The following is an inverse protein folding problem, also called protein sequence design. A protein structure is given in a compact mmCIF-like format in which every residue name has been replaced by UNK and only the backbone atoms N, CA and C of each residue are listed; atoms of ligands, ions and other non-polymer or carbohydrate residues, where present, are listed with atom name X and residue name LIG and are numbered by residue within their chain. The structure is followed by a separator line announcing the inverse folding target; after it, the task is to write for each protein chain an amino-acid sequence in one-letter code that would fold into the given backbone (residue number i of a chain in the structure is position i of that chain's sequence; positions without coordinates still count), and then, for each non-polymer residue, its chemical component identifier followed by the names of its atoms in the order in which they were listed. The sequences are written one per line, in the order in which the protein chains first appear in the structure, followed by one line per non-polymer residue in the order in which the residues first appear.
data_IF_050353453120
#
_entry.id   IF_050353453120
#
_cell.length_a   1.000
_cell.length_b   1.000
_cell.length_c   1.000
_cell.angle_alpha   90.00
_cell.angle_beta   90.00
_cell.angle_gamma   90.00
#
_symmetry.space_group_name_H-M   'P 1'
#
loop_
_entity.id
_entity.type
_entity.pdbx_description
1 polymer ?
#
# COMPACT_ATOMS: atom_id res chain seq x y z
N UNK A 1 40.18 38.30 43.08
CA UNK A 1 38.97 39.66 43.68
C UNK A 1 38.79 40.29 42.67
N UNK A 2 36.93 40.15 42.97
CA UNK A 2 36.32 40.51 41.82
C UNK A 2 35.79 41.61 41.31
N UNK A 3 35.39 41.95 40.10
CA UNK A 3 34.44 42.65 40.25
C UNK A 3 33.70 42.82 38.24
N UNK A 4 32.45 42.66 38.09
CA UNK A 4 31.96 43.10 37.25
C UNK A 4 31.14 44.45 37.68
N UNK A 5 29.92 44.92 36.99
CA UNK A 5 29.80 44.75 35.89
C UNK A 5 29.54 46.46 35.41
N UNK A 6 29.05 46.81 34.10
CA UNK A 6 28.75 47.57 33.92
C UNK A 6 27.37 47.66 32.26
N UNK A 7 26.12 47.72 32.49
CA UNK A 7 25.29 47.03 31.23
C UNK A 7 24.51 48.39 30.70
N UNK A 8 23.38 48.36 30.03
CA UNK A 8 22.40 48.91 28.88
C UNK A 8 23.20 49.76 27.89
N UNK A 9 22.59 49.74 26.92
CA UNK A 9 21.26 49.38 26.36
C UNK A 9 21.57 49.55 24.35
N UNK A 10 20.56 49.08 23.92
CA UNK A 10 19.84 49.46 22.46
C UNK A 10 20.77 48.69 21.56
N UNK A 11 20.64 47.46 21.21
CA UNK A 11 19.01 47.03 19.90
C UNK A 11 19.00 48.68 18.97
N UNK A 12 19.69 47.25 17.81
CA UNK A 12 19.18 47.11 16.15
C UNK A 12 19.48 46.04 15.71
N UNK A 13 18.88 45.63 15.07
CA UNK A 13 18.92 43.91 14.50
C UNK A 13 19.94 43.80 13.03
N UNK A 14 21.12 42.64 13.86
CA UNK A 14 21.66 42.32 12.72
C UNK A 14 20.78 41.19 12.04
N UNK A 15 20.95 41.09 10.63
CA UNK A 15 20.04 40.01 10.30
C UNK A 15 21.15 38.52 9.83
N UNK A 16 19.97 37.77 10.43
CA UNK A 16 20.18 36.38 10.77
C UNK A 16 19.90 35.66 9.40
N UNK A 17 21.04 35.31 8.39
CA UNK A 17 20.81 35.03 6.97
C UNK A 17 19.82 33.43 7.18
N UNK A 18 18.62 33.81 7.41
CA UNK A 18 17.37 32.44 6.82
C UNK A 18 17.77 31.93 5.63
N UNK A 19 19.35 31.09 5.02
CA UNK A 19 19.29 30.22 4.32
C UNK A 19 18.30 29.07 4.99
N UNK A 20 17.21 29.03 4.47
CA UNK A 20 16.07 28.26 4.64
C UNK A 20 16.73 27.27 3.42
N UNK A 21 17.19 25.86 3.42
CA UNK A 21 17.23 25.34 2.55
C UNK A 21 15.90 25.01 1.97
N UNK A 22 15.60 25.35 1.19
CA UNK A 22 14.24 25.10 -0.21
C UNK A 22 15.14 23.93 -0.89
N UNK A 23 14.97 22.96 -0.60
CA UNK A 23 14.82 21.22 -0.46
C UNK A 23 13.81 21.39 -2.11
N UNK A 24 14.02 21.71 -2.92
CA UNK A 24 12.86 21.62 -4.22
C UNK A 24 12.35 19.95 -3.98
N UNK A 25 11.35 20.29 -3.92
CA UNK A 25 10.95 19.27 -3.84
C UNK A 25 10.88 18.08 -5.02
N UNK A 26 11.10 16.88 -5.08
CA UNK A 26 11.82 16.18 -5.96
C UNK A 26 10.41 16.30 -7.19
N UNK A 27 10.64 16.07 -8.58
CA UNK A 27 10.06 16.34 -9.29
C UNK A 27 8.71 14.91 -9.54
N UNK A 28 7.68 15.07 -9.45
CA UNK A 28 6.57 13.81 -9.60
C UNK A 28 6.95 12.55 -10.13
N UNK A 29 6.89 11.47 -9.96
CA UNK A 29 7.18 10.60 -10.82
C UNK A 29 6.23 10.28 -11.72
N UNK A 30 6.23 10.13 -12.96
CA UNK A 30 5.43 9.35 -14.15
C UNK A 30 4.40 8.49 -13.76
N UNK A 31 3.10 8.47 -14.00
CA UNK A 31 2.35 7.18 -13.74
C UNK A 31 1.70 7.49 -14.68
N UNK A 32 1.59 6.39 -15.62
CA UNK A 32 0.37 5.86 -16.59
C UNK A 32 -1.00 4.79 -15.92
N UNK A 33 -2.04 5.47 -15.98
CA UNK A 33 -3.27 4.62 -15.41
C UNK A 33 -4.05 4.33 -16.71
N UNK A 34 -4.17 3.07 -16.64
CA UNK A 34 -4.96 2.71 -18.12
C UNK A 34 -6.33 2.84 -18.20
N UNK A 35 -6.87 2.73 -19.25
CA UNK A 35 -7.98 3.07 -19.21
C UNK A 35 -9.53 2.10 -18.61
N UNK A 36 -8.57 1.17 -18.67
CA UNK A 36 -9.75 -0.07 -17.77
C UNK A 36 -10.17 0.21 -16.43
N UNK A 37 -8.84 1.07 -15.97
CA UNK A 37 -9.13 1.18 -13.97
C UNK A 37 -11.10 1.99 -13.77
N UNK A 38 -11.16 1.23 -12.90
CA UNK A 38 -12.54 1.74 -12.02
C UNK A 38 -12.00 2.73 -11.11
N UNK A 39 -12.55 4.17 -11.38
CA UNK A 39 -12.10 5.15 -10.09
C UNK A 39 -14.14 5.09 -9.48
N UNK A 40 -14.21 4.51 -9.18
CA UNK A 40 -15.63 3.83 -7.86
C UNK A 40 -14.94 4.17 -6.64
N UNK A 41 -15.98 5.07 -6.17
CA UNK A 41 -15.58 5.34 -5.07
C UNK A 41 -15.87 4.36 -3.83
N UNK A 42 -16.65 3.17 -4.09
CA UNK A 42 -16.81 1.53 -3.38
C UNK A 42 -16.05 0.39 -4.05
N UNK A 43 -14.27 0.70 -3.04
CA UNK A 43 -13.63 -0.24 -3.66
C UNK A 43 -13.56 -1.30 -2.05
N UNK A 44 -15.10 -1.90 -2.00
CA UNK A 44 -15.12 -2.89 -0.62
C UNK A 44 -14.36 -4.36 -1.57
N UNK A 45 -13.79 -5.18 -1.59
CA UNK A 45 -13.28 -6.44 -1.90
C UNK A 45 -12.40 -6.18 -3.17
N UNK A 46 -11.24 -4.80 -3.38
CA UNK A 46 -10.72 -4.58 -4.28
C UNK A 46 -9.26 -5.87 -3.85
N UNK A 47 -8.91 -6.46 -5.03
CA UNK A 47 -7.57 -6.89 -5.17
C UNK A 47 -6.50 -6.37 -6.34
N UNK A 48 -5.70 -6.17 -5.83
CA UNK A 48 -4.37 -5.36 -6.91
C UNK A 48 -3.09 -6.07 -6.97
N UNK A 49 -2.88 -6.16 -8.11
CA UNK A 49 -1.60 -6.98 -8.38
C UNK A 49 -0.65 -6.37 -8.35
N UNK A 50 0.74 -6.62 -7.55
CA UNK A 50 2.01 -5.69 -7.79
C UNK A 50 3.31 -6.46 -8.31
N UNK A 51 3.66 -5.52 -9.36
CA UNK A 51 4.61 -6.55 -10.10
C UNK A 51 6.15 -5.12 -9.97
N UNK A 52 7.06 -5.93 -9.75
CA UNK A 52 8.29 -4.66 -9.15
C UNK A 52 9.75 -6.01 -9.51
N UNK A 53 10.54 -5.60 -10.41
CA UNK A 53 11.98 -6.09 -10.17
C UNK A 53 12.34 -5.46 -9.41
N UNK A 54 14.13 -6.26 -9.12
CA UNK A 54 15.27 -5.86 -8.68
C UNK A 54 14.96 -4.32 -8.23
N UNK A 55 15.54 -3.59 -7.08
CA UNK A 55 15.49 -2.32 -7.16
C UNK A 55 14.11 -1.04 -7.55
N UNK A 56 12.88 -2.08 -7.56
CA UNK A 56 11.60 -1.10 -7.97
C UNK A 56 10.80 -0.50 -6.70
N UNK A 57 11.06 -0.80 -5.23
CA UNK A 57 11.29 -1.04 -4.10
C UNK A 57 10.00 -1.23 -3.54
N UNK A 58 9.26 -2.32 -4.39
CA UNK A 58 8.19 -2.89 -4.45
C UNK A 58 7.79 -3.38 -2.45
N UNK A 59 8.96 -3.63 -1.81
CA UNK A 59 8.79 -3.79 -0.50
C UNK A 59 8.06 -2.78 0.60
N UNK A 60 8.52 -1.56 0.57
CA UNK A 60 7.87 -0.27 0.79
C UNK A 60 6.83 0.20 0.04
N UNK A 61 6.41 -0.39 -1.10
CA UNK A 61 4.77 0.46 -1.61
C UNK A 61 4.27 -1.18 -1.03
N UNK A 62 4.37 -1.94 -0.60
CA UNK A 62 3.47 -2.87 -0.13
C UNK A 62 3.47 -2.05 1.66
N UNK A 63 4.20 -2.03 2.08
CA UNK A 63 4.39 -1.42 3.61
C UNK A 63 3.43 -0.05 3.66
N UNK A 64 2.99 0.72 2.86
CA UNK A 64 2.79 1.65 2.44
C UNK A 64 0.89 1.14 2.62
N UNK A 65 1.06 0.56 1.64
CA UNK A 65 -0.09 -0.03 1.25
C UNK A 65 -1.09 -0.70 2.65
N UNK A 66 -0.40 -1.50 3.09
CA UNK A 66 -0.79 -2.53 4.44
C UNK A 66 -1.36 -1.28 5.47
N UNK A 67 -0.44 -0.02 5.79
CA UNK A 67 -0.27 0.87 7.05
C UNK A 67 -1.45 1.54 6.80
N UNK A 68 -1.02 2.40 5.80
CA UNK A 68 -1.81 3.35 5.23
C UNK A 68 -3.02 3.05 4.58
N UNK A 69 -4.11 2.11 3.74
CA UNK A 69 -4.73 1.59 2.94
C UNK A 69 -5.32 0.35 3.65
N UNK A 70 -4.70 -0.24 4.92
CA UNK A 70 -5.23 -1.16 5.11
C UNK A 70 -5.54 -2.47 4.11
N UNK A 71 -4.23 -2.46 2.99
CA UNK A 71 -4.40 -3.87 2.52
C UNK A 71 -3.56 -4.98 2.98
N UNK A 72 -4.00 -6.74 2.86
CA UNK A 72 -3.35 -7.64 3.41
C UNK A 72 -2.48 -7.75 2.52
N UNK A 73 -1.00 -7.90 2.59
CA UNK A 73 -0.32 -8.56 1.59
C UNK A 73 -0.63 -9.75 1.35
N UNK A 74 -0.34 -10.20 0.40
CA UNK A 74 -0.21 -12.00 -0.11
C UNK A 74 1.10 -11.94 -0.96
N UNK A 75 1.96 -12.48 -0.32
CA UNK A 75 3.41 -12.90 -1.25
C UNK A 75 2.99 -14.31 -1.71
N UNK A 76 3.71 -14.95 -2.89
CA UNK A 76 3.49 -16.01 -3.38
C UNK A 76 4.65 -16.62 -2.86
N UNK A 77 5.94 -16.33 -2.36
CA UNK A 77 7.16 -17.25 -1.43
C UNK A 77 6.15 -17.32 -0.54
N UNK A 78 5.70 -17.12 0.46
CA UNK A 78 4.68 -17.15 1.85
C UNK A 78 3.76 -18.57 1.45
N UNK A 79 3.25 -18.27 0.54
CA UNK A 79 2.03 -19.41 0.16
C UNK A 79 2.73 -20.51 -0.27
N UNK A 80 3.67 -21.05 -1.14
CA UNK A 80 5.12 -21.75 -1.24
C UNK A 80 4.91 -22.04 0.17
N UNK A 81 5.90 -21.76 0.72
CA UNK A 81 6.36 -22.02 2.33
C UNK A 81 5.48 -22.69 3.06
N UNK A 82 3.80 -22.11 3.46
CA UNK A 82 2.78 -22.65 3.93
C UNK A 82 2.09 -23.79 3.41
N UNK A 83 2.03 -23.85 2.28
CA UNK A 83 0.84 -24.62 1.88
C UNK A 83 1.52 -25.86 0.97
N UNK A 84 3.42 -25.60 0.57
CA UNK A 84 3.47 -26.83 -0.25
C UNK A 84 3.72 -27.88 0.54
N UNK A 85 4.38 -27.91 1.75
CA UNK A 85 4.13 -28.85 3.31
C UNK A 85 2.86 -29.52 2.69
N UNK A 86 1.91 -29.28 2.75
CA UNK A 86 0.71 -29.66 2.90
C UNK A 86 0.07 -30.71 1.92
N UNK A 87 0.12 -30.17 0.42
CA UNK A 87 0.59 -30.75 -0.92
C UNK A 87 1.02 -31.81 -0.88
N UNK A 88 2.03 -31.93 0.04
CA UNK A 88 3.52 -33.15 -0.38
C UNK A 88 3.66 -33.85 1.03
N UNK A 89 2.37 -34.02 1.51
CA UNK A 89 1.75 -35.07 2.98
C UNK A 89 2.80 -34.61 3.93
N UNK A 90 3.06 -33.39 4.46
CA UNK A 90 4.37 -33.13 5.33
C UNK A 90 5.62 -33.83 5.52
N UNK A 91 6.37 -34.35 4.01
CA UNK A 91 7.20 -34.84 3.97
C UNK A 91 8.46 -33.99 3.85
N UNK A 92 8.21 -32.45 3.62
CA UNK A 92 9.48 -31.21 4.10
C UNK A 92 9.15 -30.72 5.00
N UNK A 93 9.95 -30.31 6.15
CA UNK A 93 10.04 -29.91 7.06
C UNK A 93 10.39 -28.38 6.96
N UNK A 94 11.23 -27.98 5.97
CA UNK A 94 11.98 -26.48 5.95
C UNK A 94 12.10 -25.85 4.66
N UNK A 95 12.49 -25.11 4.80
CA UNK A 95 12.30 -24.01 3.70
C UNK A 95 13.52 -24.50 2.83
N UNK A 96 14.73 -24.94 2.96
CA UNK A 96 15.50 -25.54 2.56
C UNK A 96 15.50 -26.76 1.50
N UNK A 97 15.17 -28.10 2.14
CA UNK A 97 14.33 -28.67 1.38
C UNK A 97 13.19 -28.73 0.49
N UNK A 98 12.01 -27.69 0.98
CA UNK A 98 11.55 -26.92 -0.44
C UNK A 98 12.02 -26.30 -1.71
N UNK A 99 13.21 -26.12 -1.08
CA UNK A 99 13.76 -25.12 -2.30
C UNK A 99 14.57 -26.07 -3.18
N UNK A 100 15.35 -27.33 -2.55
CA UNK A 100 15.72 -28.32 -3.18
C UNK A 100 14.70 -29.11 -3.89
N UNK A 101 13.69 -29.65 -3.62
CA UNK A 101 12.20 -29.61 -4.33
C UNK A 101 12.08 -29.39 -5.34
N UNK A 102 11.72 -28.03 -5.28
CA UNK A 102 11.57 -27.10 -6.47
C UNK A 102 12.59 -27.10 -7.47
N UNK A 103 13.85 -27.38 -7.29
CA UNK A 103 15.08 -27.14 -7.92
C UNK A 103 15.07 -28.54 -8.81
N UNK A 104 15.08 -29.65 -8.06
CA UNK A 104 14.52 -30.69 -8.72
C UNK A 104 13.17 -31.47 -9.43
N UNK A 105 12.40 -30.86 -9.26
CA UNK A 105 10.89 -30.83 -10.09
C UNK A 105 10.14 -29.79 -9.92
N UNK A 106 10.29 -29.10 -11.07
CA UNK A 106 9.99 -27.83 -11.67
C UNK A 106 8.12 -27.45 -12.17
N UNK A 107 7.81 -28.85 -12.27
CA UNK A 107 6.42 -28.97 -11.97
C UNK A 107 5.48 -29.22 -11.18
N UNK A 108 6.04 -29.18 -9.79
CA UNK A 108 5.28 -28.97 -8.54
C UNK A 108 4.42 -27.56 -8.27
N UNK A 109 5.13 -26.73 -8.92
CA UNK A 109 4.10 -25.24 -8.80
C UNK A 109 3.16 -25.17 -10.21
N UNK A 110 2.17 -25.04 -10.33
CA UNK A 110 1.43 -24.53 -11.33
C UNK A 110 0.87 -23.13 -10.94
N UNK A 111 0.24 -22.30 -12.05
CA UNK A 111 -0.19 -20.86 -11.51
C UNK A 111 -1.84 -21.44 -11.37
N UNK A 112 -2.16 -22.04 -11.39
CA UNK A 112 -3.49 -22.79 -11.25
C UNK A 112 -3.61 -22.72 -9.50
N UNK A 113 -2.78 -23.80 -8.84
CA UNK A 113 -2.58 -24.28 -7.95
C UNK A 113 -1.99 -22.97 -7.05
N UNK A 114 -0.80 -22.29 -7.20
CA UNK A 114 -1.21 -20.93 -6.46
C UNK A 114 -2.18 -20.27 -6.60
N UNK A 115 -2.67 -19.97 -7.52
CA UNK A 115 -4.18 -18.61 -7.56
C UNK A 115 -4.91 -19.36 -6.39
N UNK A 116 -5.41 -20.85 -6.75
CA UNK A 116 -6.18 -21.24 -5.49
C UNK A 116 -5.88 -21.06 -4.15
N UNK A 117 -4.32 -21.50 -3.65
CA UNK A 117 -3.97 -21.08 -2.52
C UNK A 117 -3.90 -19.84 -1.84
N UNK A 118 -4.08 -18.74 -2.91
CA UNK A 118 -4.28 -17.28 -2.88
C UNK A 118 -5.84 -17.10 -2.70
N UNK A 119 -6.80 -17.50 -3.40
CA UNK A 119 -8.06 -17.99 -3.45
C UNK A 119 -8.71 -18.18 -1.76
N UNK A 120 -8.03 -18.93 -1.37
CA UNK A 120 -8.48 -19.58 -0.09
C UNK A 120 -8.22 -18.72 1.15
N UNK A 121 -6.85 -17.93 0.70
CA UNK A 121 -6.38 -17.67 1.90
C UNK A 121 -7.16 -16.02 1.98
N UNK A 122 -7.79 -15.29 0.81
CA UNK A 122 -8.34 -14.57 0.29
C UNK A 122 -9.86 -14.37 1.02
N UNK A 123 -10.47 -15.98 0.71
CA UNK A 123 -12.22 -16.02 0.90
C UNK A 123 -12.29 -16.64 3.08
N UNK A 124 -10.96 -16.73 3.82
CA UNK A 124 -10.57 -16.88 4.85
C UNK A 124 -10.55 -15.46 5.29
N UNK A 125 -10.25 -14.52 4.92
CA UNK A 125 -9.54 -13.15 5.79
C UNK A 125 -10.91 -12.35 6.03
N UNK A 126 -10.70 -11.04 6.54
CA UNK A 126 -11.97 -10.03 7.65
C UNK A 126 -11.51 -9.31 6.74
N UNK A 127 -10.12 -9.02 5.84
CA UNK A 127 -9.77 -8.02 5.05
C UNK A 127 -10.36 -8.28 3.50
N UNK A 128 -11.06 -6.77 3.60
CA UNK A 128 -11.25 -6.23 2.06
C UNK A 128 -10.72 -6.35 0.67
N UNK A 129 -9.54 -5.30 1.37
CA UNK A 129 -7.91 -4.70 0.33
C UNK A 129 -7.53 -5.85 0.43
N UNK A 130 -6.75 -6.48 -1.02
CA UNK A 130 -5.63 -7.30 -0.84
C UNK A 130 -4.50 -6.96 -2.20
N UNK A 131 -3.21 -7.15 -1.69
CA UNK A 131 -2.37 -6.59 -2.58
C UNK A 131 -1.74 -7.64 -2.74
N UNK A 132 -1.47 -8.46 -3.98
CA UNK A 132 -0.49 -9.68 -4.50
C UNK A 132 0.60 -9.72 -5.12
N UNK A 133 1.55 -9.93 -4.72
CA UNK A 133 3.08 -9.88 -5.08
C UNK A 133 2.71 -11.21 -5.41
N UNK A 134 2.68 -11.55 -7.04
CA UNK A 134 2.85 -13.15 -7.55
C UNK A 134 4.04 -13.37 -8.03
N UNK A 135 5.12 -12.40 -8.33
CA UNK A 135 6.22 -12.74 -8.78
C UNK A 135 7.36 -12.89 -7.86
N UNK A 136 7.85 -14.23 -7.60
CA UNK A 136 8.96 -14.58 -6.58
C UNK A 136 9.96 -14.09 -6.82
N UNK A 137 11.07 -13.21 -5.45
CA UNK A 137 12.02 -13.14 -5.59
C UNK A 137 13.28 -14.50 -5.58
N UNK A 138 12.74 -15.45 -5.23
CA UNK A 138 14.20 -16.44 -4.68
C UNK A 138 13.78 -17.44 -6.34
N UNK A 139 15.12 -17.75 -6.78
CA UNK A 139 15.10 -18.45 -7.83
C UNK A 139 14.66 -19.81 -8.18
N UNK A 140 14.46 -20.73 -6.99
CA UNK A 140 13.91 -21.78 -7.19
C UNK A 140 12.71 -21.64 -7.53
N UNK A 141 11.94 -20.96 -7.32
CA UNK A 141 10.06 -20.62 -7.57
C UNK A 141 10.42 -20.19 -8.83
N UNK A 142 11.09 -19.06 -9.37
CA UNK A 142 10.83 -18.54 -10.52
C UNK A 142 11.41 -19.42 -11.64
N UNK A 143 12.43 -20.34 -11.05
CA UNK A 143 12.81 -21.81 -12.58
C UNK A 143 11.47 -22.35 -13.04
N UNK A 144 10.51 -22.22 -12.21
CA UNK A 144 9.57 -22.75 -12.51
C UNK A 144 8.88 -22.54 -13.46
N UNK A 145 8.07 -23.62 -14.68
CA UNK A 145 8.02 -23.73 -15.80
C UNK A 145 7.07 -22.69 -16.46
N UNK A 146 5.99 -23.30 -15.17
CA UNK A 146 4.74 -22.36 -14.93
C UNK A 146 4.41 -20.89 -15.40
N UNK A 147 5.82 -19.77 -14.60
CA UNK A 147 5.58 -19.08 -14.74
C UNK A 147 5.79 -18.09 -16.38
N UNK A 148 6.62 -19.20 -16.95
CA UNK A 148 6.67 -18.75 -18.59
C UNK A 148 5.77 -18.64 -19.36
N UNK A 149 4.50 -19.52 -19.29
CA UNK A 149 3.53 -20.21 -20.13
C UNK A 149 2.64 -19.23 -19.84
N UNK A 150 1.72 -19.21 -21.56
CA UNK A 150 1.06 -18.35 -21.92
C UNK A 150 -0.84 -18.79 -21.33
N UNK A 151 -0.21 -19.87 -20.67
CA UNK A 151 -1.48 -20.10 -20.54
C UNK A 151 -1.91 -19.17 -18.94
N UNK A 152 -1.65 -18.76 -18.97
CA UNK A 152 -1.77 -17.74 -17.34
C UNK A 152 -3.17 -16.92 -17.74
N UNK A 153 -3.62 -16.93 -19.33
CA UNK A 153 -4.69 -15.80 -19.01
C UNK A 153 -6.29 -16.93 -18.56
N UNK A 154 -6.55 -17.75 -18.83
CA UNK A 154 -7.19 -18.91 -18.42
C UNK A 154 -7.38 -18.70 -17.11
N UNK A 155 -6.02 -19.07 -16.57
CA UNK A 155 -6.22 -18.75 -14.87
C UNK A 155 -6.16 -17.64 -13.93
N UNK A 156 -6.21 -16.19 -14.19
CA UNK A 156 -6.20 -15.07 -14.11
C UNK A 156 -7.75 -14.83 -14.28
N UNK A 157 -8.55 -15.47 -15.56
CA UNK A 157 -9.78 -15.05 -15.97
C UNK A 157 -10.65 -16.36 -14.65
N UNK A 158 -10.30 -17.49 -14.37
CA UNK A 158 -10.74 -17.78 -13.79
C UNK A 158 -10.86 -17.65 -12.09
N UNK A 159 -9.76 -16.96 -11.52
CA UNK A 159 -9.35 -16.36 -10.23
C UNK A 159 -10.81 -15.03 -10.24
N UNK A 160 -10.37 -14.16 -11.33
CA UNK A 160 -10.94 -13.13 -11.20
C UNK A 160 -12.51 -13.03 -11.27
N UNK A 161 -13.21 -14.47 -11.76
CA UNK A 161 -14.53 -14.46 -11.83
C UNK A 161 -15.33 -14.74 -10.50
N UNK A 162 -14.27 -15.16 -9.39
CA UNK A 162 -14.25 -15.49 -7.73
C UNK A 162 -13.76 -13.91 -6.91
N UNK A 163 -12.46 -13.40 -7.41
CA UNK A 163 -12.23 -12.30 -6.83
C UNK A 163 -11.91 -11.36 -7.64
N UNK A 164 -13.08 -10.28 -7.82
CA UNK A 164 -12.45 -9.23 -8.88
C UNK A 164 -11.10 -8.53 -8.72
N UNK A 165 -11.05 -8.43 -9.81
CA UNK A 165 -9.02 -7.42 -10.02
C UNK A 165 -9.60 -6.25 -9.89
N UNK A 166 -9.26 -5.51 -8.85
CA UNK A 166 -9.12 -3.76 -10.34
C UNK A 166 -8.34 -3.25 -11.13
N UNK A 167 -6.81 -3.52 -10.56
CA UNK A 167 -5.89 -3.27 -11.52
C UNK A 167 -4.75 -4.42 -10.92
N UNK A 168 -3.27 -4.05 -12.00
CA UNK A 168 -1.93 -4.20 -12.13
C UNK A 168 -1.60 -2.88 -11.46
N UNK A 169 -0.57 -3.14 -10.75
CA UNK A 169 0.22 -1.99 -10.55
C UNK A 169 1.95 -2.23 -10.66
N UNK A 170 2.36 -1.62 -11.70
CA UNK A 170 3.79 -2.06 -12.57
C UNK A 170 4.73 -0.89 -12.06
N UNK A 171 5.67 -1.46 -11.32
CA UNK A 171 6.73 -0.29 -10.65
C UNK A 171 7.75 -1.04 -11.98
N UNK A 172 7.83 0.02 -13.32
CA UNK A 172 9.27 -0.08 -13.76
C UNK A 172 10.53 0.65 -13.60
N UNK A 173 11.65 0.09 -13.44
CA UNK A 173 13.18 0.88 -13.34
C UNK A 173 13.22 1.42 -14.84
N UNK A 174 13.37 2.43 -14.75
CA UNK A 174 14.20 3.04 -16.15
C UNK A 174 15.32 3.03 -16.64
N UNK A 175 16.33 2.81 -15.53
CA UNK A 175 17.47 2.73 -15.69
C UNK A 175 18.08 1.69 -14.97
N UNK A 176 17.59 0.55 -14.60
CA UNK A 176 17.43 -0.80 -14.53
C UNK A 176 19.28 -1.05 -14.76
N UNK A 177 19.80 -0.58 -15.86
CA UNK A 177 21.13 -0.78 -16.07
C UNK A 177 22.43 -0.15 -15.65
N UNK A 178 22.22 1.18 -14.70
CA UNK A 178 22.52 1.85 -13.76
C UNK A 178 23.01 1.14 -12.96
N UNK A 179 22.32 0.15 -12.38
CA UNK A 179 22.81 -1.03 -10.97
C UNK A 179 23.71 -1.58 -11.48
N UNK A 180 24.00 -2.18 -12.87
CA UNK A 180 25.17 -2.91 -12.96
C UNK A 180 26.58 -2.20 -13.27
N UNK A 181 26.59 -0.62 -12.81
CA UNK A 181 27.48 0.21 -13.25
C UNK A 181 27.89 0.63 -11.96
N UNK A 182 27.09 0.93 -11.08
CA UNK A 182 27.08 1.51 -9.56
C UNK A 182 27.79 0.68 -8.63
N UNK A 183 28.06 -0.59 -8.51
CA UNK A 183 28.61 -1.38 -7.94
C UNK A 183 30.07 -1.38 -8.21
N UNK A 184 30.53 -0.79 -9.07
CA UNK A 184 32.06 -1.16 -9.60
C UNK A 184 32.85 1.06 -8.84
N UNK A 185 31.83 1.64 -8.70
CA UNK A 185 32.22 2.82 -7.79
C UNK A 185 32.20 3.20 -6.23
N UNK A 186 31.46 2.28 -5.53
CA UNK A 186 31.14 2.41 -4.03
C UNK A 186 32.60 1.84 -3.63
N UNK A 187 32.96 0.83 -4.10
CA UNK A 187 34.03 -0.06 -3.59
C UNK A 187 35.89 0.65 -4.09
N UNK A 188 35.74 1.59 -4.37
CA UNK A 188 36.57 2.57 -5.15
C UNK A 188 37.08 3.79 -4.13
N UNK A 189 36.18 4.26 -3.48
CA UNK A 189 35.94 5.10 -3.28
C UNK A 189 36.21 5.96 -1.97
N UNK A 190 36.44 4.89 -0.84
CA UNK A 190 36.51 5.32 1.16
C UNK A 190 37.27 3.76 1.31
N UNK A 191 38.59 3.85 0.99
CA UNK A 191 39.68 3.43 1.75
C UNK A 191 41.50 3.81 1.19
N UNK A 192 42.13 4.16 1.99
CA UNK A 192 43.01 4.85 1.98
C UNK A 192 43.96 3.93 0.55
N UNK A 193 44.18 4.53 -0.37
CA UNK A 193 45.43 3.98 -1.17
C UNK A 193 46.55 3.30 -0.24
N UNK A 194 46.25 2.91 -0.12
CA UNK A 194 47.48 1.44 0.17
C UNK A 194 47.33 0.27 -0.58
N UNK A 195 48.68 0.32 -1.58
CA UNK A 195 48.37 -0.82 -2.41
C UNK A 195 48.14 -1.96 -2.52
N UNK A 196 47.17 -2.52 -3.15
CA UNK A 196 45.87 -3.38 -2.71
C UNK A 196 47.15 -4.82 -3.70
N UNK A 197 47.36 -5.68 -3.50
CA UNK A 197 47.83 -6.80 -4.14
C UNK A 197 47.34 -6.66 -5.72
N UNK A 198 48.08 -7.22 -6.55
CA UNK A 198 47.56 -7.63 -8.21
C UNK A 198 46.44 -8.62 -8.04
N UNK A 199 46.29 -9.48 -6.52
CA UNK A 199 45.79 -10.99 -6.41
C UNK A 199 44.26 -10.37 -5.90
N UNK A 200 44.44 -9.66 -4.65
CA UNK A 200 43.54 -9.13 -3.90
C UNK A 200 42.31 -8.03 -4.97
N UNK A 201 43.25 -7.50 -5.67
CA UNK A 201 42.58 -6.63 -6.71
C UNK A 201 41.95 -6.72 -7.49
N UNK A 202 42.25 -7.98 -8.08
CA UNK A 202 41.26 -9.63 -9.13
C UNK A 202 40.36 -10.21 -8.10
N UNK A 203 40.58 -10.69 -7.16
CA UNK A 203 39.40 -11.29 -6.09
C UNK A 203 38.52 -10.17 -6.09
N UNK A 204 38.54 -8.76 -6.00
CA UNK A 204 37.60 -8.18 -5.69
C UNK A 204 36.67 -7.36 -7.16
N UNK A 205 37.41 -7.73 -8.11
CA UNK A 205 37.08 -7.08 -9.18
C UNK A 205 36.23 -8.73 -9.84
N UNK A 206 36.44 -9.94 -9.22
CA UNK A 206 36.13 -11.49 -9.49
C UNK A 206 34.67 -11.20 -8.64
N UNK A 207 34.50 -10.70 -8.16
CA UNK A 207 33.02 -10.91 -7.01
C UNK A 207 32.54 -10.01 -7.60
N UNK A 208 32.65 -8.48 -7.66
CA UNK A 208 31.98 -7.41 -8.32
C UNK A 208 31.06 -7.80 -9.66
N UNK A 209 32.36 -8.33 -10.92
CA UNK A 209 31.66 -9.42 -11.86
C UNK A 209 30.63 -10.29 -11.53
N UNK A 210 30.66 -11.06 -10.40
CA UNK A 210 30.03 -12.42 -10.27
C UNK A 210 28.80 -11.38 -9.54
N UNK A 211 28.45 -10.26 -8.90
CA UNK A 211 27.54 -9.76 -8.40
C UNK A 211 26.46 -8.94 -9.38
N UNK A 212 27.33 -8.35 -10.40
CA UNK A 212 26.77 -7.79 -11.55
C UNK A 212 25.67 -8.58 -12.62
N UNK A 213 26.54 -9.83 -12.51
CA UNK A 213 25.91 -11.43 -12.99
C UNK A 213 24.90 -11.76 -12.54
N UNK A 214 24.67 -12.10 -11.53
CA UNK A 214 23.50 -12.48 -10.49
C UNK A 214 22.27 -11.34 -10.69
N UNK A 215 22.61 -10.41 -11.08
CA UNK A 215 21.67 -9.59 -10.65
C UNK A 215 21.18 -9.16 -11.72
N UNK A 216 21.60 -9.23 -13.15
CA UNK A 216 21.47 -9.10 -14.74
C UNK A 216 20.47 -10.42 -14.31
N UNK A 217 20.64 -11.52 -14.02
CA UNK A 217 20.22 -12.83 -14.37
C UNK A 217 18.99 -12.61 -13.25
N UNK A 218 18.92 -11.83 -12.29
CA UNK A 218 17.69 -12.01 -11.51
C UNK A 218 16.79 -10.70 -11.96
N UNK A 219 16.99 -9.48 -12.64
CA UNK A 219 16.45 -8.61 -13.84
C UNK A 219 15.56 -9.62 -14.42
N UNK A 220 16.54 -10.58 -15.71
CA UNK A 220 16.09 -11.01 -17.07
C UNK A 220 15.37 -12.27 -16.50
N UNK A 221 15.06 -13.02 -15.52
CA UNK A 221 13.82 -13.86 -14.56
C UNK A 221 12.91 -13.00 -14.22
N UNK A 222 12.73 -12.11 -13.79
CA UNK A 222 11.60 -11.49 -13.28
C UNK A 222 10.96 -11.06 -14.94
N UNK A 223 11.93 -10.49 -15.86
CA UNK A 223 10.96 -9.48 -16.78
C UNK A 223 10.07 -11.07 -17.26
N UNK A 224 11.24 -11.80 -17.47
CA UNK A 224 10.41 -13.21 -18.14
C UNK A 224 9.08 -13.74 -17.48
N UNK A 225 9.16 -13.82 -16.55
CA UNK A 225 8.40 -14.44 -14.94
C UNK A 225 6.98 -13.77 -15.27
N UNK A 226 7.24 -12.16 -15.71
CA UNK A 226 6.23 -11.11 -15.64
C UNK A 226 5.37 -10.64 -16.26
N UNK A 227 6.30 -10.78 -17.81
CA UNK A 227 5.76 -10.74 -19.04
C UNK A 227 3.97 -11.03 -19.76
N UNK A 228 3.98 -12.54 -19.02
CA UNK A 228 2.27 -13.25 -19.14
C UNK A 228 1.49 -12.08 -18.22
N UNK A 229 1.61 -12.14 -17.09
CA UNK A 229 0.90 -11.38 -16.01
C UNK A 229 0.38 -9.66 -16.42
N UNK A 230 1.72 -9.82 -16.78
CA UNK A 230 1.47 -7.85 -16.92
C UNK A 230 0.73 -7.67 -18.40
N UNK A 231 1.17 -8.61 -19.33
CA UNK A 231 0.86 -8.57 -20.83
C UNK A 231 -1.43 -9.22 -20.86
N UNK A 232 -1.64 -9.59 -19.57
CA UNK A 232 -2.70 -9.55 -19.36
C UNK A 232 -3.50 -8.13 -19.24
N UNK A 233 -2.96 -7.69 -18.23
CA UNK A 233 -3.45 -6.39 -17.30
C UNK A 233 -3.57 -5.62 -18.37
N UNK A 234 -2.49 -5.14 -19.40
CA UNK A 234 -2.34 -4.50 -20.46
C UNK A 234 -3.20 -4.56 -21.77
N UNK A 235 -3.93 -5.93 -21.88
CA UNK A 235 -4.81 -6.31 -22.77
C UNK A 235 -6.05 -5.44 -22.18
N UNK A 236 -6.39 -5.62 -20.98
CA UNK A 236 -8.00 -5.53 -20.03
C UNK A 236 -7.41 -4.02 -19.84
N UNK A 237 -6.38 -3.44 -20.26
CA UNK A 237 -6.25 -1.74 -19.76
C UNK A 237 -6.07 -1.30 -18.39
N UNK A 238 -6.04 -2.37 -17.92
CA UNK A 238 -5.81 -2.41 -16.19
C UNK A 238 -4.89 -2.21 -15.57
N UNK A 239 -3.46 -1.97 -16.09
CA UNK A 239 -2.46 -1.78 -16.13
C UNK A 239 -1.80 -0.13 -15.70
N UNK A 240 -1.60 -0.22 -14.10
CA UNK A 240 -0.89 1.25 -13.86
C UNK A 240 0.12 1.03 -13.87
N UNK A 241 0.94 2.52 -14.47
CA UNK A 241 2.52 1.72 -14.29
C UNK A 241 3.09 3.25 -13.68
N UNK A 242 4.12 2.78 -12.67
CA UNK A 242 4.90 3.65 -12.26
C UNK A 242 6.14 4.02 -12.49
N UNK A 243 6.53 4.70 -13.31
CA UNK A 243 8.20 4.96 -13.63
C UNK A 243 9.34 5.33 -12.90
N UNK A 244 9.99 4.71 -12.33
CA UNK A 244 11.11 5.09 -11.51
C UNK A 244 12.21 5.04 -11.91
N UNK A 245 13.22 5.45 -11.26
CA UNK A 245 14.50 5.45 -11.72
C UNK A 245 15.34 4.77 -10.58
N UNK A 246 16.98 4.12 -10.32
CA UNK A 246 17.71 4.41 -9.70
C UNK A 246 17.90 5.18 -8.26
N UNK A 247 17.97 6.23 -9.03
CA UNK A 247 17.87 7.30 -8.00
C UNK A 247 16.86 8.09 -7.18
N UNK A 248 15.72 7.57 -7.72
CA UNK A 248 14.12 7.63 -7.16
C UNK A 248 14.32 7.36 -5.50
N UNK A 249 13.78 8.55 -4.41
CA UNK A 249 14.05 8.28 -3.36
C UNK A 249 12.61 7.48 -2.81
N UNK A 250 12.29 6.75 -1.71
CA UNK A 250 11.73 6.02 -1.15
C UNK A 250 10.41 6.21 -0.78
N UNK A 251 10.66 7.89 -0.18
CA UNK A 251 9.35 9.03 0.07
C UNK A 251 8.75 9.54 -0.82
N UNK A 252 9.79 9.72 -2.24
CA UNK A 252 8.85 10.35 -3.49
C UNK A 252 8.00 9.32 -4.10
N UNK A 253 8.46 7.52 -4.09
CA UNK A 253 7.66 6.49 -5.03
C UNK A 253 6.87 6.40 -3.75
N UNK A 254 6.71 6.37 -2.16
CA UNK A 254 5.25 6.52 -1.36
C UNK A 254 4.35 7.29 -1.76
N UNK A 255 4.92 9.07 -1.72
CA UNK A 255 3.96 9.99 -2.14
C UNK A 255 2.90 9.78 -2.98
N UNK A 256 3.80 9.20 -5.00
CA UNK A 256 3.11 9.00 -5.36
C UNK A 256 2.14 8.01 -5.25
N UNK A 257 2.81 6.89 -4.78
CA UNK A 257 1.27 5.49 -4.43
C UNK A 257 0.18 6.26 -3.66
N UNK A 258 0.56 7.19 -2.78
CA UNK A 258 -0.69 7.70 -1.74
C UNK A 258 -1.86 8.70 -2.55
N UNK A 259 -0.99 9.20 -3.63
CA UNK A 259 -1.62 10.76 -4.22
C UNK A 259 -2.59 9.43 -5.29
N UNK A 260 -1.76 8.81 -5.98
CA UNK A 260 -2.38 7.44 -6.86
C UNK A 260 -4.01 7.05 -6.36
N UNK A 261 -3.75 6.13 -4.91
CA UNK A 261 -4.58 5.51 -4.05
C UNK A 261 -6.12 6.46 -4.30
N UNK A 262 -5.26 7.54 -3.50
CA UNK A 262 -6.45 8.60 -2.96
C UNK A 262 -7.73 9.23 -4.43
N UNK A 263 -6.50 9.41 -5.43
CA UNK A 263 -7.28 9.76 -6.62
C UNK A 263 -7.71 8.65 -7.57
N UNK A 264 -7.87 7.51 -6.59
CA UNK A 264 -8.83 5.92 -7.40
C UNK A 264 -9.52 5.91 -6.11
N UNK A 265 -9.80 6.82 -5.36
CA UNK A 265 -11.11 6.46 -4.45
C UNK A 265 -10.85 5.86 -2.98
N UNK A 266 -9.21 5.34 -3.07
CA UNK A 266 -9.07 4.84 -1.85
C UNK A 266 -9.23 5.97 -0.37
N UNK A 267 -9.46 5.44 0.51
CA UNK A 267 -9.44 6.14 1.95
C UNK A 267 -8.40 5.40 2.49
N UNK A 268 -7.43 6.54 3.05
CA UNK A 268 -6.49 5.89 3.87
C UNK A 268 -6.63 6.02 5.23
N UNK A 269 -6.00 5.46 6.65
CA UNK A 269 -6.07 4.75 7.52
C UNK A 269 -5.80 5.76 8.34
N UNK A 270 -5.07 7.12 7.97
CA UNK A 270 -5.24 8.12 8.83
C UNK A 270 -6.21 9.46 8.77
N UNK A 271 -7.37 8.92 8.19
CA UNK A 271 -8.50 9.91 8.67
C UNK A 271 -8.80 8.89 9.93
N UNK A 272 -7.93 9.56 10.73
CA UNK A 272 -8.50 9.69 12.09
C UNK A 272 -9.56 9.78 12.47
N UNK A 273 -9.63 8.65 13.87
CA UNK A 273 -11.28 8.38 14.34
C UNK A 273 -11.73 9.39 14.34
N UNK A 274 -13.29 9.92 13.79
CA UNK A 274 -13.73 10.90 13.83
C UNK A 274 -15.08 10.52 14.74
N UNK A 275 -15.00 10.80 15.74
CA UNK A 275 -16.51 10.88 17.01
C UNK A 275 -17.53 11.74 16.53
N UNK A 276 -18.27 10.48 15.99
CA UNK A 276 -19.96 11.18 15.50
C UNK A 276 -20.85 10.86 16.78
N UNK A 277 -21.49 11.73 17.56
CA UNK A 277 -22.52 11.48 18.66
C UNK A 277 -23.77 11.59 17.91
N UNK A 278 -24.17 10.98 18.01
CA UNK A 278 -25.95 10.88 17.63
C UNK A 278 -26.64 11.08 19.03
N UNK A 279 -27.69 11.93 19.08
CA UNK A 279 -28.52 12.37 20.11
C UNK A 279 -29.66 12.39 19.44
N UNK A 280 -31.14 12.44 20.01
CA UNK A 280 -32.10 13.14 20.06
C UNK A 280 -32.66 13.79 20.63
N UNK A 281 -31.93 15.15 21.68
CA UNK A 281 -32.05 15.95 22.21
C UNK A 281 -30.80 16.60 22.62
N UNK A 282 -30.66 17.71 22.53
CA UNK A 282 -29.18 18.71 22.86
C UNK A 282 -29.27 18.56 23.95
N UNK A 283 -29.94 17.97 25.20
CA UNK A 283 -30.72 18.09 26.43
C UNK A 283 -30.12 17.10 27.44
N UNK A 284 -29.67 16.10 26.47
CA UNK A 284 -29.06 14.73 26.88
C UNK A 284 -27.64 14.60 27.10
N UNK A 285 -26.56 15.47 26.24
CA UNK A 285 -25.38 15.68 26.96
C UNK A 285 -24.80 16.97 27.76
N UNK A 286 -23.92 16.89 29.02
CA UNK A 286 -23.72 17.63 29.38
C UNK A 286 -22.05 17.67 29.53
N UNK A 287 -22.07 17.87 28.10
CA UNK A 287 -20.49 18.44 26.65
C UNK A 287 -20.34 19.34 26.63
N UNK A 288 -19.27 20.31 27.15
CA UNK A 288 -18.90 21.17 26.21
C UNK A 288 -18.23 21.40 25.00
N UNK A 289 -19.22 20.97 23.84
CA UNK A 289 -19.22 20.99 22.41
C UNK A 289 -17.74 22.01 21.85
N UNK A 290 -18.12 23.30 22.33
CA UNK A 290 -17.32 24.27 22.20
C UNK A 290 -15.55 24.44 22.00
N UNK A 291 -14.77 23.48 23.58
CA UNK A 291 -14.06 23.24 23.93
C UNK A 291 -13.12 22.46 22.83
N UNK A 292 -14.33 21.40 22.20
CA UNK A 292 -13.84 20.23 21.44
C UNK A 292 -14.30 20.45 19.63
N UNK A 293 -14.10 21.11 19.41
CA UNK A 293 -14.51 22.23 17.91
C UNK A 293 -15.71 20.80 17.22
N UNK A 294 -16.30 20.26 18.26
CA UNK A 294 -17.78 19.49 17.49
C UNK A 294 -18.70 20.43 16.44
N UNK A 295 -18.94 20.08 15.43
CA UNK A 295 -19.32 20.22 14.27
C UNK A 295 -21.02 19.74 14.56
N UNK A 296 -21.96 20.72 14.44
CA UNK A 296 -23.69 20.48 14.80
C UNK A 296 -24.14 20.13 13.74
N UNK A 297 -25.27 18.93 13.34
CA UNK A 297 -25.68 18.27 11.58
C UNK A 297 -27.07 17.75 12.67
N UNK A 298 -28.05 18.40 12.03
CA UNK A 298 -29.50 17.67 11.65
C UNK A 298 -29.67 16.87 11.19
N UNK A 299 -30.06 15.56 11.04
CA UNK A 299 -30.51 14.59 10.22
C UNK A 299 -31.56 14.69 9.42
N UNK A 300 -32.68 15.82 9.42
CA UNK A 300 -33.27 16.26 8.31
C UNK A 300 -32.87 17.19 7.58
N UNK A 301 -31.60 18.15 7.48
CA UNK A 301 -31.10 18.47 6.42
C UNK A 301 -30.65 17.27 5.69
N UNK A 302 -30.31 16.28 5.75
CA UNK A 302 -30.14 15.32 4.67
C UNK A 302 -31.76 14.53 4.04
N UNK A 303 -32.77 14.86 4.33
CA UNK A 303 -34.12 14.39 3.82
C UNK A 303 -34.03 15.30 2.56
N UNK A 304 -34.10 14.53 1.91
CA UNK A 304 -34.23 15.41 0.27
C UNK A 304 -36.03 14.87 -0.09
N UNK A 305 -36.54 14.17 0.55
CA UNK A 305 -37.91 13.35 -0.08
C UNK A 305 -38.89 13.29 1.45
N UNK A 306 -39.78 13.30 1.62
CA UNK A 306 -40.91 13.31 2.82
C UNK A 306 -40.63 11.93 3.64
N UNK A 307 -40.40 10.40 2.23
CA UNK A 307 -40.49 9.32 2.45
C UNK A 307 -39.60 8.57 2.27
N UNK A 308 -38.34 9.47 2.43
CA UNK A 308 -36.51 8.94 2.39
C UNK A 308 -36.53 8.14 3.59
N UNK A 309 -35.95 7.00 3.59
CA UNK A 309 -35.68 6.19 4.35
C UNK A 309 -34.19 6.47 5.41
N UNK A 310 -34.89 6.01 6.34
CA UNK A 310 -33.57 6.48 7.49
C UNK A 310 -31.97 6.12 6.97
N UNK A 311 -32.26 4.76 6.55
CA UNK A 311 -30.80 4.20 5.68
C UNK A 311 -30.09 5.30 4.54
N UNK A 312 -31.28 5.82 3.71
CA UNK A 312 -30.92 6.94 2.87
C UNK A 312 -30.26 8.14 2.93
N UNK A 313 -30.94 8.72 4.24
CA UNK A 313 -30.41 9.75 5.25
C UNK A 313 -29.00 9.61 5.61
N UNK A 314 -29.10 8.69 6.71
CA UNK A 314 -27.70 8.08 6.95
C UNK A 314 -26.49 8.07 6.02
N UNK A 315 -26.64 7.45 4.56
CA UNK A 315 -25.73 7.12 3.51
C UNK A 315 -25.66 8.96 2.93
N UNK A 316 -26.54 9.81 3.10
CA UNK A 316 -26.14 11.22 2.81
C UNK A 316 -25.51 12.29 3.99
N UNK A 317 -25.33 11.89 4.84
CA UNK A 317 -25.27 12.22 5.80
C UNK A 317 -23.84 11.53 6.02
N UNK A 318 -23.23 10.66 6.08
CA UNK A 318 -21.85 9.95 5.71
C UNK A 318 -21.01 10.90 4.50
N UNK A 319 -22.08 11.06 3.40
CA UNK A 319 -21.32 11.49 2.16
C UNK A 319 -21.05 12.87 1.78
N UNK A 320 -21.82 13.86 3.40
CA UNK A 320 -21.61 15.01 3.26
C UNK A 320 -20.45 15.66 4.09
N UNK A 321 -20.05 14.48 5.27
CA UNK A 321 -18.98 14.58 6.55
C UNK A 321 -17.82 14.15 5.65
N UNK A 322 -17.74 13.09 4.99
CA UNK A 322 -16.76 12.72 4.06
C UNK A 322 -15.80 13.68 2.89
N UNK A 323 -16.91 14.85 2.64
CA UNK A 323 -16.67 15.66 1.60
C UNK A 323 -16.04 16.59 2.14
N UNK A 324 -16.55 17.45 3.64
CA UNK A 324 -16.61 18.45 3.82
C UNK A 324 -15.79 18.11 5.01
N UNK A 325 -15.55 17.44 6.16
CA UNK A 325 -14.52 16.85 7.15
C UNK A 325 -13.09 17.29 7.15
N UNK A 326 -12.53 18.29 8.19
CA UNK A 326 -11.03 17.88 8.50
C UNK A 326 -10.19 17.08 9.20
N UNK A 327 -9.32 16.64 9.35
CA UNK A 327 -8.54 15.80 10.27
C UNK A 327 -8.54 15.93 11.41
N UNK A 328 -9.88 17.04 12.06
CA UNK A 328 -9.79 16.99 13.58
C UNK A 328 -11.22 16.73 13.57
N UNK A 329 -12.09 17.08 12.70
CA UNK A 329 -13.76 17.62 12.69
C UNK A 329 -14.39 16.48 13.58
N UNK A 330 -15.22 16.56 14.78
CA UNK A 330 -15.99 15.67 15.12
C UNK A 330 -17.40 16.47 15.01
N UNK A 331 -18.24 15.28 14.94
CA UNK A 331 -19.65 15.84 14.63
C UNK A 331 -20.50 15.10 15.75
N UNK A 332 -21.50 16.17 16.29
CA UNK A 332 -23.06 15.87 16.81
C UNK A 332 -23.93 15.99 15.62
N UNK A 333 -24.49 15.01 15.42
CA UNK A 333 -25.87 14.55 14.78
C UNK A 333 -27.26 14.58 15.34
N UNK A 334 -27.96 15.68 15.31
CA UNK A 334 -29.90 15.42 15.63
C UNK A 334 -30.11 14.24 15.10
N UNK A 335 -31.02 13.56 15.90
CA UNK A 335 -31.98 12.81 15.12
C UNK A 335 -32.91 13.39 15.46
N UNK A 336 -33.29 14.23 14.84
CA UNK A 336 -34.57 15.27 14.91
C UNK A 336 -35.69 15.06 13.97
N UNK A 337 -35.85 14.34 13.46
CA UNK A 337 -36.36 13.48 12.07
C UNK A 337 -37.19 12.34 12.49
N UNK A 338 -36.61 10.97 13.86
CA UNK A 338 -36.97 10.14 13.98
C UNK A 338 -37.57 9.79 15.17
N UNK A 339 -38.35 9.51 14.88
CA UNK A 339 -39.62 9.27 16.44
C UNK A 339 -39.41 9.18 17.48
N UNK A 340 -39.86 9.96 18.79
CA UNK A 340 -39.59 10.09 19.85
C UNK A 340 -39.12 8.45 20.41
N UNK A 341 -37.90 8.10 20.58
CA UNK A 341 -37.47 7.18 21.12
C UNK A 341 -36.81 7.43 22.94
N UNK A 342 -37.90 7.81 23.64
CA UNK A 342 -37.26 8.70 24.84
C UNK A 342 -36.48 8.03 25.58
N UNK A 343 -35.34 8.66 25.94
CA UNK A 343 -34.48 8.50 26.91
C UNK A 343 -32.79 7.57 26.27
N UNK A 344 -32.83 7.52 24.43
CA UNK A 344 -31.78 6.31 24.14
C UNK A 344 -30.37 7.44 24.03
N UNK A 345 -29.54 7.63 24.57
CA UNK A 345 -28.12 7.79 24.25
C UNK A 345 -27.62 6.83 23.27
N UNK A 346 -27.80 6.88 22.00
CA UNK A 346 -26.73 5.91 20.84
C UNK A 346 -25.32 6.30 20.32
N UNK A 347 -24.44 5.76 20.84
CA UNK A 347 -23.11 5.75 20.70
C UNK A 347 -23.17 4.98 19.42
N UNK A 348 -23.26 5.68 17.93
CA UNK A 348 -22.68 4.75 17.00
C UNK A 348 -21.19 5.69 16.71
N UNK A 349 -20.05 4.56 16.31
CA UNK A 349 -19.19 4.75 16.01
C UNK A 349 -18.88 4.25 14.35
N UNK A 350 -18.46 5.14 13.76
CA UNK A 350 -18.36 5.13 12.18
C UNK A 350 -16.81 4.86 12.57
N UNK A 351 -16.75 3.17 12.48
CA UNK A 351 -15.21 2.86 11.54
C UNK A 351 -15.11 2.99 10.65
N UNK A 352 -14.18 3.32 9.75
CA UNK A 352 -13.97 3.08 8.08
C UNK A 352 -13.46 1.73 7.85
N UNK A 353 -13.40 0.87 8.84
CA UNK A 353 -13.20 -0.25 8.71
C UNK A 353 -14.36 -1.54 8.83
N UNK A 354 -15.83 -0.87 9.30
CA UNK A 354 -16.71 -2.19 9.47
C UNK A 354 -17.97 -1.62 8.87
N UNK A 355 -18.21 -2.40 7.97
CA UNK A 355 -19.86 -2.61 7.59
C UNK A 355 -21.02 -2.68 8.82
N UNK A 356 -20.84 -2.41 9.86
CA UNK A 356 -21.40 -2.84 11.06
C UNK A 356 -21.85 -1.64 11.82
N UNK A 357 -22.71 -0.92 11.27
CA UNK A 357 -22.90 0.20 12.32
C UNK A 357 -23.35 -0.66 14.10
N UNK A 358 -22.47 -0.96 14.48
CA UNK A 358 -22.29 -1.33 16.40
C UNK A 358 -23.32 -0.28 16.72
N UNK A 359 -24.73 -0.34 16.98
CA UNK A 359 -25.45 0.29 18.13
C UNK A 359 -25.04 -0.17 19.75
N UNK A 360 -24.27 0.29 20.21
CA UNK A 360 -24.06 -0.46 21.37
C UNK A 360 -24.93 0.83 22.34
N UNK A 361 -26.15 -0.32 22.40
CA UNK A 361 -26.54 0.64 24.03
C UNK A 361 -26.23 0.69 25.70
N UNK A 362 -25.87 2.10 25.44
CA UNK A 362 -25.41 2.20 26.77
C UNK A 362 -26.48 2.64 27.65
N UNK A 363 -27.01 1.38 28.86
CA UNK A 363 -28.19 1.40 29.94
C UNK A 363 -28.61 2.69 30.76
#
# INVERSE_FOLDING_TARGET
MGCAPSSRTGAEQGNVDDESLNEKEPPPIPVHIGSGVSKSHEHSHSVIFLFGGPGSQKGVLIEELVKEFDFMSVNVEDIVFNYLPNKLANTVENSVEIQELLKRDHTLLTIEWLLSMISAKLSTSMNERFVIDIIPALSSILRSDSFKETEQDKNLENFERRHPIMCALQVNVSDERAFLNNTTKETSEKGNAKELSPELSAFIRRADEADKGRLEKRIDAYHKCAAPFVSYFKRSRRLVCMDITTTTEARQAVATLRDLLIGLGFSDNNDTTRAILFVYSEGQLDVDFGAYHVKKLRLSDFCNEPSQSFSSMLCALRRYINKTARQSDSFLVLLDCVGDASDQIGVLTFSSQSHICNYSRWA
#
